data_IF_671525920259
#
_entry.id   IF_671525920259
#
_cell.length_a   1.000
_cell.length_b   1.000
_cell.length_c   1.000
_cell.angle_alpha   90.00
_cell.angle_beta   90.00
_cell.angle_gamma   90.00
#
_symmetry.space_group_name_H-M   'P 1'
#
loop_
_entity.id
_entity.type
_entity.pdbx_description
1 polymer ?
#
# COMPACT_ATOMS: atom_id res chain seq x y z
N UNK A 1 16.69 -15.33 -11.30
CA UNK A 1 17.19 -14.91 -10.07
C UNK A 1 16.83 -15.87 -8.86
N UNK A 2 17.33 -16.55 -8.32
CA UNK A 2 17.00 -16.88 -6.80
C UNK A 2 17.20 -16.22 -5.50
N UNK A 3 16.28 -15.71 -4.50
CA UNK A 3 16.09 -15.29 -3.39
C UNK A 3 16.35 -16.20 -2.43
N UNK A 4 17.50 -16.46 -1.54
CA UNK A 4 17.78 -17.30 -0.72
C UNK A 4 17.78 -16.40 0.82
N UNK A 5 17.81 -17.50 2.10
CA UNK A 5 18.62 -16.56 3.18
C UNK A 5 19.82 -17.67 3.61
N UNK A 6 20.37 -17.08 4.55
CA UNK A 6 21.67 -17.47 4.87
C UNK A 6 22.58 -16.41 6.31
N UNK A 7 23.64 -17.41 6.91
CA UNK A 7 23.63 -17.00 8.21
C UNK A 7 25.40 -16.81 8.18
N UNK A 8 25.95 -16.55 6.51
CA UNK A 8 27.09 -16.45 6.31
C UNK A 8 28.05 -14.94 6.94
N UNK A 9 29.38 -15.40 6.90
CA UNK A 9 30.10 -13.86 7.40
C UNK A 9 29.99 -12.69 6.85
N UNK A 10 29.66 -11.59 7.11
CA UNK A 10 29.74 -10.10 6.43
C UNK A 10 28.20 -9.98 6.31
N UNK A 11 27.00 -10.65 7.03
CA UNK A 11 25.97 -9.93 7.02
C UNK A 11 25.81 -9.06 7.74
N UNK A 12 24.63 -8.64 8.11
CA UNK A 12 23.83 -7.33 8.84
C UNK A 12 23.41 -7.76 10.34
N UNK A 13 22.80 -9.40 9.92
CA UNK A 13 21.98 -10.06 11.75
C UNK A 13 22.47 -11.42 11.86
N UNK A 14 21.40 -11.82 12.13
CA UNK A 14 21.48 -13.80 12.45
C UNK A 14 21.45 -13.99 11.21
N UNK A 15 20.02 -14.17 10.49
CA UNK A 15 20.11 -14.71 8.85
C UNK A 15 19.59 -13.25 7.76
N UNK A 16 20.29 -13.33 6.72
CA UNK A 16 19.74 -11.97 5.71
C UNK A 16 19.81 -13.20 4.31
N UNK A 17 18.89 -12.05 3.95
CA UNK A 17 18.66 -12.23 2.42
C UNK A 17 19.46 -11.93 1.77
N UNK A 18 19.68 -12.91 0.50
CA UNK A 18 20.67 -12.64 -0.39
C UNK A 18 19.91 -12.73 -1.84
N UNK A 19 20.65 -12.85 -2.63
CA UNK A 19 19.88 -12.97 -4.58
C UNK A 19 21.64 -13.48 -5.15
N UNK A 20 20.98 -14.87 -5.84
CA UNK A 20 21.99 -14.55 -7.19
C UNK A 20 21.14 -14.59 -8.55
N UNK A 21 22.07 -14.17 -9.59
CA UNK A 21 21.59 -14.81 -10.84
C UNK A 21 21.86 -16.43 -11.05
N UNK A 22 21.02 -16.67 -11.52
CA UNK A 22 20.83 -18.19 -12.63
C UNK A 22 21.14 -17.84 -14.13
N UNK A 23 22.14 -18.55 -14.70
CA UNK A 23 22.10 -18.17 -16.27
C UNK A 23 21.64 -19.41 -16.95
N UNK A 24 21.56 -19.27 -18.15
CA UNK A 24 20.87 -20.40 -18.98
C UNK A 24 21.24 -21.65 -19.13
N UNK A 25 22.52 -22.22 -18.40
CA UNK A 25 23.06 -23.38 -18.22
C UNK A 25 22.90 -23.75 -16.56
N UNK A 26 22.41 -22.81 -15.50
CA UNK A 26 21.90 -23.15 -14.30
C UNK A 26 22.95 -23.02 -13.24
N UNK A 27 24.20 -21.89 -13.77
CA UNK A 27 25.27 -22.12 -12.82
C UNK A 27 24.61 -20.68 -12.26
N UNK A 28 24.96 -20.36 -10.76
CA UNK A 28 24.74 -19.56 -9.96
C UNK A 28 25.70 -17.91 -10.07
N UNK A 29 25.41 -16.91 -9.79
CA UNK A 29 26.26 -15.77 -9.59
C UNK A 29 26.96 -15.86 -8.28
N UNK A 30 27.86 -15.00 -7.81
CA UNK A 30 28.52 -15.14 -6.75
C UNK A 30 26.87 -14.03 -5.97
N UNK A 31 26.80 -14.59 -4.78
CA UNK A 31 25.22 -14.04 -3.92
C UNK A 31 26.03 -12.51 -3.32
N UNK A 32 24.64 -12.05 -4.01
CA UNK A 32 24.85 -10.73 -3.19
C UNK A 32 23.40 -10.39 -2.14
N UNK A 33 24.11 -10.21 -1.33
CA UNK A 33 23.35 -8.99 0.45
C UNK A 33 22.66 -8.36 -0.14
N UNK A 34 20.92 -8.52 0.31
CA UNK A 34 19.68 -7.53 -0.46
C UNK A 34 20.13 -5.88 0.64
N UNK A 35 20.83 -5.86 1.19
CA UNK A 35 21.43 -4.43 1.87
C UNK A 35 20.45 -4.34 2.96
N UNK A 36 20.93 -2.80 3.40
CA UNK A 36 19.68 -2.70 5.19
C UNK A 36 18.78 -2.26 5.09
N UNK A 37 17.82 -1.92 3.67
CA UNK A 37 16.73 -1.73 3.80
C UNK A 37 15.68 -2.83 3.36
N UNK A 38 16.46 -3.86 3.25
CA UNK A 38 15.70 -5.32 3.84
C UNK A 38 16.33 -6.49 4.82
N UNK A 39 17.79 -6.14 4.96
CA UNK A 39 18.35 -6.79 6.15
C UNK A 39 18.54 -5.81 7.27
N UNK A 40 18.33 -6.61 8.60
CA UNK A 40 18.70 -5.81 9.76
C UNK A 40 19.44 -6.62 10.68
N UNK A 41 19.52 -6.55 12.14
CA UNK A 41 20.23 -7.88 12.77
C UNK A 41 19.65 -8.11 13.62
N UNK A 42 18.20 -8.39 12.92
CA UNK A 42 17.42 -9.79 13.54
C UNK A 42 17.80 -10.82 12.48
N UNK A 43 16.36 -11.36 11.80
CA UNK A 43 16.73 -12.29 11.20
C UNK A 43 15.52 -12.02 9.94
N UNK A 44 16.00 -12.41 9.00
CA UNK A 44 15.38 -12.31 8.02
C UNK A 44 15.54 -13.70 7.01
N UNK A 45 13.76 -13.98 6.86
CA UNK A 45 13.69 -15.25 6.37
C UNK A 45 12.62 -15.78 5.44
N UNK A 46 12.58 -16.44 4.55
CA UNK A 46 11.50 -16.92 3.74
C UNK A 46 10.58 -15.72 2.80
N UNK A 47 11.87 -15.33 2.10
CA UNK A 47 11.94 -14.63 0.68
C UNK A 47 11.11 -14.92 -0.20
N UNK A 48 9.92 -14.42 -0.61
CA UNK A 48 9.24 -14.06 -1.73
C UNK A 48 9.09 -13.11 -2.41
N UNK A 49 9.74 -13.28 -4.03
CA UNK A 49 9.64 -12.53 -4.76
C UNK A 49 8.41 -12.78 -5.74
N UNK A 50 7.31 -11.48 -6.20
CA UNK A 50 6.36 -11.62 -6.90
C UNK A 50 6.46 -10.05 -7.42
N UNK A 51 6.34 -10.40 -9.00
CA UNK A 51 6.22 -8.83 -9.69
C UNK A 51 7.03 -8.00 -9.43
N UNK A 52 6.75 -6.50 -8.81
CA UNK A 52 7.84 -5.71 -8.29
C UNK A 52 7.20 -5.65 -6.91
N UNK A 53 7.78 -6.97 -6.26
CA UNK A 53 7.63 -6.91 -4.58
C UNK A 53 8.20 -8.17 -3.88
N UNK A 54 8.97 -7.64 -2.82
CA UNK A 54 9.73 -9.13 -2.33
C UNK A 54 8.44 -9.13 -1.30
N UNK A 55 8.55 -10.35 -0.72
CA UNK A 55 7.68 -10.17 0.80
C UNK A 55 8.87 -11.37 1.57
N UNK A 56 8.72 -11.07 2.90
CA UNK A 56 9.62 -12.07 3.38
C UNK A 56 9.43 -11.76 5.20
N UNK A 57 10.10 -12.47 5.64
CA UNK A 57 9.29 -12.56 7.42
C UNK A 57 10.85 -11.95 8.10
N UNK A 58 10.59 -11.25 9.17
CA UNK A 58 11.83 -11.06 10.39
C UNK A 58 10.96 -11.02 11.46
N UNK A 59 11.85 -10.94 12.36
CA UNK A 59 11.53 -10.40 14.14
C UNK A 59 12.81 -9.52 14.35
N UNK A 60 12.46 -8.71 13.38
CA UNK A 60 12.66 -7.56 14.00
C UNK A 60 12.28 -6.37 15.34
N UNK A 61 12.86 -5.36 15.51
CA UNK A 61 12.28 -4.30 16.42
C UNK A 61 10.87 -4.14 15.85
N UNK A 62 10.07 -3.32 16.96
CA UNK A 62 8.38 -3.04 16.23
C UNK A 62 7.87 -4.04 15.57
N UNK A 63 7.70 -5.38 15.47
CA UNK A 63 6.65 -6.16 14.77
C UNK A 63 5.77 -6.44 15.53
N UNK A 64 4.47 -6.97 15.74
CA UNK A 64 3.68 -7.44 16.76
C UNK A 64 3.68 -9.09 17.14
N UNK A 65 4.72 -9.78 17.07
CA UNK A 65 5.16 -11.14 17.51
C UNK A 65 6.57 -11.17 17.20
N UNK A 66 6.19 -12.47 17.04
CA UNK A 66 7.78 -13.14 17.14
C UNK A 66 8.49 -12.79 15.55
N UNK A 67 8.09 -13.74 14.51
CA UNK A 67 8.17 -13.54 12.90
C UNK A 67 7.14 -12.91 12.59
N UNK A 68 7.19 -11.47 11.72
CA UNK A 68 6.53 -10.67 10.98
C UNK A 68 6.27 -10.74 9.61
N UNK A 69 5.26 -11.13 9.00
CA UNK A 69 5.71 -10.97 7.40
C UNK A 69 5.52 -9.11 7.09
N UNK A 70 6.82 -8.69 5.92
CA UNK A 70 7.02 -7.59 5.43
C UNK A 70 7.00 -7.43 4.19
N UNK A 71 6.47 -6.80 3.36
CA UNK A 71 6.08 -6.26 1.87
C UNK A 71 7.38 -5.30 1.94
N UNK A 72 8.25 -5.68 0.88
CA UNK A 72 9.32 -3.98 0.07
C UNK A 72 8.75 -4.07 -1.16
N UNK A 73 8.74 -2.88 -1.52
CA UNK A 73 8.47 -2.89 -3.06
C UNK A 73 10.05 -2.43 -3.53
N UNK A 74 9.69 -2.57 -4.81
CA UNK A 74 11.21 -2.82 -5.96
C UNK A 74 11.31 -3.59 -6.49
N UNK A 75 12.37 -3.58 -7.80
CA UNK A 75 12.81 -4.98 -8.69
C UNK A 75 14.14 -4.98 -8.77
N UNK A 76 14.37 -6.17 -9.62
CA UNK A 76 16.26 -6.00 -9.15
C UNK A 76 17.30 -6.06 -8.29
N UNK A 77 16.81 -6.40 -7.35
CA UNK A 77 17.49 -6.19 -6.04
C UNK A 77 17.97 -5.05 -5.91
N UNK A 78 17.10 -3.82 -6.18
CA UNK A 78 17.05 -2.44 -5.36
C UNK A 78 15.11 -2.66 -4.89
N UNK A 79 15.56 -2.77 -3.35
CA UNK A 79 13.75 -2.80 -2.85
C UNK A 79 13.99 -1.60 -1.82
N UNK A 80 12.82 -0.87 -1.48
CA UNK A 80 12.80 -0.10 -0.42
C UNK A 80 12.57 -0.97 0.86
N UNK A 81 12.36 0.20 2.07
CA UNK A 81 12.49 -0.39 3.45
C UNK A 81 11.31 -1.17 3.59
N UNK A 82 11.23 -2.30 4.03
CA UNK A 82 10.65 -3.70 4.43
C UNK A 82 9.34 -2.85 5.29
N UNK A 83 7.56 -3.17 4.76
CA UNK A 83 6.74 -2.21 5.69
C UNK A 83 6.02 -3.50 6.32
N UNK A 84 5.66 -4.11 7.37
CA UNK A 84 5.05 -4.67 7.81
C UNK A 84 3.44 -4.72 7.78
N UNK A 85 3.10 -6.02 7.61
CA UNK A 85 1.92 -6.13 6.57
C UNK A 85 0.71 -5.67 7.88
N UNK A 86 1.08 -5.98 8.90
CA UNK A 86 -0.13 -5.64 9.90
C UNK A 86 -0.55 -6.73 9.92
N UNK A 87 -2.18 -6.39 11.00
CA UNK A 87 -3.28 -7.49 11.08
C UNK A 87 -4.33 -7.47 9.93
N UNK A 88 -4.50 -8.70 9.61
CA UNK A 88 -4.69 -10.06 9.83
C UNK A 88 -3.20 -10.80 9.73
N UNK A 89 -3.05 -10.59 8.80
CA UNK A 89 -1.98 -11.53 8.15
C UNK A 89 -0.82 -11.47 9.73
N UNK A 90 0.01 -10.30 9.85
CA UNK A 90 0.59 -10.49 11.36
C UNK A 90 0.08 -10.36 12.95
N UNK A 91 0.12 -11.56 13.73
CA UNK A 91 -0.07 -11.12 14.95
C UNK A 91 0.69 -11.43 16.40
N UNK A 92 0.10 -11.52 17.45
CA UNK A 92 1.35 -11.53 18.32
C UNK A 92 2.25 -12.85 18.33
N UNK A 93 2.04 -13.74 17.23
CA UNK A 93 2.57 -15.08 17.19
C UNK A 93 3.78 -14.70 16.10
N UNK A 94 4.51 -15.94 15.93
CA UNK A 94 4.91 -16.17 14.81
C UNK A 94 4.20 -16.32 13.29
N UNK A 95 4.52 -15.32 11.98
CA UNK A 95 3.80 -15.01 11.23
C UNK A 95 4.59 -15.33 9.74
N UNK A 96 4.77 -16.42 9.02
CA UNK A 96 5.49 -17.02 8.01
C UNK A 96 5.60 -17.53 7.03
N UNK A 97 6.33 -17.31 5.68
CA UNK A 97 6.25 -18.15 4.84
C UNK A 97 4.83 -17.69 3.87
N UNK A 98 4.91 -16.18 3.81
CA UNK A 98 4.18 -15.42 2.99
C UNK A 98 3.99 -15.72 1.22
N UNK A 99 2.92 -16.26 0.93
CA UNK A 99 2.70 -16.17 -0.82
C UNK A 99 1.43 -15.72 -1.20
N UNK A 100 1.37 -15.24 -2.51
CA UNK A 100 0.16 -14.05 -2.86
C UNK A 100 0.21 -14.53 -4.18
N UNK A 101 -0.81 -14.48 -4.59
CA UNK A 101 -0.67 -14.84 -6.80
C UNK A 101 -0.66 -13.63 -7.20
N UNK A 102 -0.26 -13.55 -8.48
CA UNK A 102 0.09 -12.66 -9.56
C UNK A 102 -1.19 -11.51 -9.59
N UNK A 103 -2.42 -11.69 -9.56
CA UNK A 103 -3.29 -10.98 -9.05
C UNK A 103 -3.32 -10.00 -7.95
N UNK A 104 -2.40 -10.61 -6.52
CA UNK A 104 -2.09 -9.89 -5.96
C UNK A 104 -4.02 -9.62 -5.05
N UNK A 105 -4.41 -10.92 -5.04
CA UNK A 105 -5.69 -11.11 -4.69
C UNK A 105 -6.27 -12.81 -3.65
N UNK A 106 -5.24 -13.47 -3.37
CA UNK A 106 -5.27 -14.53 -2.80
C UNK A 106 -3.95 -14.74 -2.59
N UNK A 107 -3.55 -15.48 -1.37
CA UNK A 107 -2.59 -16.48 -0.66
C UNK A 107 -2.54 -17.09 0.76
N UNK A 108 -1.25 -17.20 0.74
CA UNK A 108 -1.23 -18.47 1.94
C UNK A 108 0.01 -18.00 2.78
N UNK A 109 0.07 -18.00 4.45
CA UNK A 109 0.83 -17.88 4.88
C UNK A 109 0.75 -18.97 6.21
N UNK A 110 1.99 -19.27 6.93
CA UNK A 110 2.26 -20.12 7.98
C UNK A 110 1.92 -19.25 9.28
N UNK A 111 1.52 -19.52 10.60
CA UNK A 111 1.90 -19.15 11.88
C UNK A 111 1.23 -19.97 13.03
N UNK A 112 1.64 -19.93 13.92
CA UNK A 112 1.50 -20.63 15.38
C UNK A 112 0.63 -19.60 15.98
N UNK A 113 -0.30 -18.94 15.53
CA UNK A 113 -1.37 -17.87 16.43
C UNK A 113 -2.74 -19.29 16.76
N UNK A 114 -2.88 -18.73 18.27
CA UNK A 114 -3.66 -19.22 18.65
C UNK A 114 -5.17 -19.74 17.83
N UNK A 115 -5.27 -21.23 18.19
CA UNK A 115 -6.63 -21.83 17.41
C UNK A 115 -6.76 -22.23 16.27
N UNK A 116 -5.31 -22.72 16.23
CA UNK A 116 -5.08 -23.40 14.70
C UNK A 116 -5.12 -24.89 15.28
N UNK A 117 -4.61 -26.04 14.38
CA UNK A 117 -5.10 -27.26 15.01
C UNK A 117 -3.06 -28.11 15.44
N UNK A 118 -2.27 -26.85 15.04
CA UNK A 118 -0.84 -27.84 15.08
C UNK A 118 -0.35 -26.90 15.72
N UNK A 119 1.15 -26.94 15.87
CA UNK A 119 2.38 -26.10 16.14
C UNK A 119 2.23 -24.55 15.36
N UNK A 120 2.37 -25.14 14.00
CA UNK A 120 2.39 -24.21 12.92
C UNK A 120 1.31 -24.55 11.95
N UNK A 121 0.33 -24.22 11.58
CA UNK A 121 -0.92 -24.01 10.78
C UNK A 121 -0.39 -23.35 9.13
N UNK A 122 -1.18 -23.88 8.49
CA UNK A 122 -1.21 -22.81 6.89
C UNK A 122 -2.56 -22.02 7.30
N UNK A 123 -2.44 -20.91 6.72
CA UNK A 123 -4.15 -19.81 6.89
C UNK A 123 -3.82 -19.66 5.36
N UNK A 124 -4.98 -19.73 4.76
CA UNK A 124 -5.51 -18.83 3.38
C UNK A 124 -6.02 -17.39 4.02
N UNK A 125 -5.91 -16.37 3.04
CA UNK A 125 -6.38 -15.51 2.93
C UNK A 125 -6.55 -14.89 1.28
N UNK A 126 -7.93 -13.94 1.53
CA UNK A 126 -8.31 -13.40 0.31
C UNK A 126 -7.92 -11.66 0.35
N UNK A 127 -7.65 -11.37 -0.50
CA UNK A 127 -7.48 -9.62 -0.17
C UNK A 127 -8.39 -9.33 -0.80
N UNK A 128 -9.47 -8.24 0.43
CA UNK A 128 -10.54 -7.68 -0.16
C UNK A 128 -10.33 -6.32 -1.06
N UNK A 129 -10.35 -6.10 -2.57
CA UNK A 129 -9.72 -5.11 -3.12
C UNK A 129 -10.52 -3.96 -2.16
N UNK A 130 -9.90 -3.06 -2.11
CA UNK A 130 -10.29 -1.97 -1.54
C UNK A 130 -11.32 -0.94 -2.46
N UNK A 131 -12.29 -0.94 -2.64
CA UNK A 131 -13.18 -0.61 -3.19
C UNK A 131 -13.52 1.22 -2.85
N UNK A 132 -13.28 1.28 -1.71
CA UNK A 132 -13.33 2.67 -1.18
C UNK A 132 -12.51 3.95 -2.02
N UNK A 133 -13.80 4.33 -2.87
CA UNK A 133 -13.79 5.70 -3.45
C UNK A 133 -14.50 6.69 -3.08
N UNK A 134 -13.94 8.14 -3.80
CA UNK A 134 -14.58 9.43 -3.74
C UNK A 134 -14.62 9.54 -5.06
N UNK A 135 -16.22 9.43 -5.29
CA UNK A 135 -16.18 9.66 -6.85
C UNK A 135 -17.07 11.08 -6.89
N UNK A 136 -15.95 12.16 -7.62
CA UNK A 136 -16.70 13.74 -7.51
C UNK A 136 -17.01 13.88 -8.99
N UNK A 137 -17.78 15.15 -9.09
CA UNK A 137 -17.81 15.83 -9.94
C UNK A 137 -18.12 17.59 -9.13
N UNK A 138 -18.03 18.32 -10.13
CA UNK A 138 -17.93 20.28 -9.68
C UNK A 138 -18.32 20.95 -11.12
N UNK A 139 -19.46 21.61 -10.82
CA UNK A 139 -20.27 22.08 -11.26
C UNK A 139 -20.21 23.85 -10.92
N UNK A 140 -20.60 24.84 -11.99
CA UNK A 140 -20.75 25.87 -11.46
C UNK A 140 -21.98 25.90 -10.59
N UNK A 141 -22.28 26.97 -10.02
CA UNK A 141 -23.38 26.99 -8.73
C UNK A 141 -24.71 27.63 -9.60
N UNK A 142 -24.04 29.01 -10.67
CA UNK A 142 -24.91 29.59 -11.26
C UNK A 142 -25.81 29.10 -12.43
N UNK A 143 -25.07 28.14 -13.38
CA UNK A 143 -25.64 27.78 -14.59
C UNK A 143 -25.69 26.24 -13.97
N UNK A 144 -25.15 25.34 -13.47
CA UNK A 144 -25.16 23.63 -13.19
C UNK A 144 -24.25 23.08 -14.40
N UNK A 145 -23.44 23.97 -15.27
CA UNK A 145 -22.39 23.52 -16.25
C UNK A 145 -21.54 22.90 -15.78
N UNK A 146 -21.15 21.92 -16.01
CA UNK A 146 -19.75 20.85 -15.62
C UNK A 146 -18.51 21.83 -15.08
N UNK A 147 -17.67 21.82 -14.90
CA UNK A 147 -16.38 22.20 -14.66
C UNK A 147 -15.41 21.62 -15.04
N UNK A 148 -14.75 21.48 -16.21
CA UNK A 148 -13.86 20.88 -16.65
C UNK A 148 -11.75 21.40 -15.59
N UNK A 149 -10.84 20.80 -15.82
CA UNK A 149 -10.12 21.50 -15.26
C UNK A 149 -10.02 21.94 -14.24
N UNK A 150 -10.73 21.76 -13.34
CA UNK A 150 -10.51 22.06 -11.68
C UNK A 150 -9.61 21.33 -10.77
N UNK A 151 -8.93 21.59 -10.07
CA UNK A 151 -8.16 20.89 -9.05
C UNK A 151 -8.85 20.96 -7.87
N UNK A 152 -8.60 19.43 -7.30
CA UNK A 152 -9.35 18.95 -6.08
C UNK A 152 -7.77 18.44 -5.76
N UNK A 153 -7.83 19.21 -4.29
CA UNK A 153 -6.85 18.09 -3.35
C UNK A 153 -8.04 17.94 -2.29
N UNK A 154 -7.25 16.40 -1.88
CA UNK A 154 -7.77 15.63 -0.97
C UNK A 154 -6.38 15.42 0.22
N UNK A 155 -7.41 15.88 1.25
CA UNK A 155 -6.68 16.25 2.79
C UNK A 155 -7.43 15.04 3.78
N UNK A 156 -6.82 14.65 5.01
CA UNK A 156 -7.15 13.39 5.86
C UNK A 156 -7.64 14.40 7.09
N UNK A 157 -8.36 13.73 7.55
CA UNK A 157 -8.73 15.05 9.11
C UNK A 157 -8.31 15.80 9.81
N UNK A 158 -7.11 15.60 9.66
CA UNK A 158 -6.07 16.20 10.61
C UNK A 158 -5.72 17.69 9.45
N UNK A 159 -5.58 17.86 8.24
CA UNK A 159 -5.90 18.95 7.06
C UNK A 159 -4.28 18.56 6.53
N UNK A 160 -3.98 17.22 6.52
CA UNK A 160 -2.24 16.81 6.06
C UNK A 160 -2.76 16.34 4.45
N UNK A 161 -1.78 16.83 3.54
CA UNK A 161 -2.40 16.77 2.33
C UNK A 161 -2.07 15.25 2.12
N UNK A 162 -3.11 14.81 1.43
CA UNK A 162 -2.76 13.16 0.74
C UNK A 162 -2.38 13.05 -0.96
N UNK A 163 -3.34 13.57 -1.88
CA UNK A 163 -3.53 13.53 -3.26
C UNK A 163 -4.31 14.77 -3.89
N UNK A 164 -3.90 14.56 -5.03
CA UNK A 164 -4.78 15.67 -6.02
C UNK A 164 -5.17 15.08 -7.17
N UNK A 165 -6.52 15.79 -7.64
CA UNK A 165 -7.10 15.05 -8.87
C UNK A 165 -7.53 16.24 -9.73
N UNK A 166 -7.95 16.34 -10.86
CA UNK A 166 -8.23 17.42 -11.80
C UNK A 166 -9.77 17.00 -12.52
N UNK A 167 -10.51 17.31 -12.65
CA UNK A 167 -11.82 17.24 -13.20
C UNK A 167 -11.68 17.16 -14.61
N UNK A 168 -12.45 16.12 -15.22
CA UNK A 168 -12.75 15.90 -16.53
C UNK A 168 -13.33 16.60 -17.19
N UNK A 169 -13.62 16.63 -18.48
CA UNK A 169 -14.73 17.63 -19.29
C UNK A 169 -15.97 17.41 -19.13
N UNK A 170 -16.30 16.34 -18.04
CA UNK A 170 -17.88 15.92 -17.26
C UNK A 170 -17.63 16.58 -16.46
N UNK A 171 -16.78 17.25 -15.73
CA UNK A 171 -16.83 17.65 -14.45
C UNK A 171 -16.14 16.59 -13.65
N UNK A 172 -16.12 15.44 -13.70
CA UNK A 172 -15.73 14.36 -13.07
C UNK A 172 -14.40 13.79 -12.18
N UNK A 173 -14.40 13.61 -11.20
CA UNK A 173 -12.75 13.31 -10.89
C UNK A 173 -13.42 12.03 -9.42
N UNK A 174 -11.86 11.05 -9.01
CA UNK A 174 -12.18 10.37 -8.36
C UNK A 174 -10.78 10.16 -7.82
N UNK A 175 -11.08 10.02 -6.03
CA UNK A 175 -10.00 9.09 -5.64
C UNK A 175 -10.07 7.68 -5.02
N UNK A 176 -9.14 7.07 -5.10
CA UNK A 176 -9.47 5.25 -5.37
C UNK A 176 -8.45 5.15 -4.11
N UNK A 177 -8.51 3.71 -3.27
CA UNK A 177 -7.85 3.53 -2.32
C UNK A 177 -7.70 4.13 -0.97
N UNK A 178 -8.79 4.72 -0.81
CA UNK A 178 -8.96 5.37 0.56
C UNK A 178 -9.50 4.36 1.86
N UNK A 179 -8.88 4.87 2.86
CA UNK A 179 -9.26 3.82 3.87
C UNK A 179 -10.99 3.93 4.35
N UNK A 180 -11.51 2.60 4.78
CA UNK A 180 -13.12 2.86 5.18
C UNK A 180 -13.14 3.59 6.27
N UNK A 181 -14.09 3.86 6.59
CA UNK A 181 -15.02 4.26 7.77
C UNK A 181 -14.02 5.24 8.22
N UNK A 182 -13.20 6.35 7.35
CA UNK A 182 -12.47 7.30 7.22
C UNK A 182 -12.91 8.80 6.83
N UNK A 183 -12.77 10.33 7.99
CA UNK A 183 -12.83 11.42 7.20
C UNK A 183 -12.16 12.13 6.48
N UNK A 184 -12.32 12.51 5.49
CA UNK A 184 -11.70 13.41 4.21
C UNK A 184 -12.15 15.13 4.20
N UNK A 185 -11.05 15.95 3.56
CA UNK A 185 -11.76 16.85 3.28
C UNK A 185 -11.03 17.02 1.99
N UNK A 186 -12.07 17.83 1.16
CA UNK A 186 -11.92 17.86 -0.71
C UNK A 186 -11.94 19.57 -0.75
N UNK A 187 -10.94 20.12 -1.16
CA UNK A 187 -11.16 21.22 -1.62
C UNK A 187 -10.99 21.61 -3.17
N UNK A 188 -11.43 21.84 -3.85
CA UNK A 188 -12.27 22.36 -5.45
C UNK A 188 -11.58 23.97 -5.33
N UNK A 189 -10.81 23.79 -6.82
CA UNK A 189 -10.14 25.37 -7.03
C UNK A 189 -9.84 25.39 -8.31
N UNK A 190 -10.66 26.58 -9.06
CA UNK A 190 -10.75 26.97 -10.18
C UNK A 190 -10.69 28.42 -10.60
N UNK A 191 -9.71 28.92 -11.83
CA UNK A 191 -9.49 29.76 -11.84
C UNK A 191 -10.62 30.98 -12.17
N UNK A 192 -11.19 31.98 -11.66
CA UNK A 192 -12.25 32.63 -11.84
C UNK A 192 -13.32 31.94 -10.81
N UNK A 193 -13.23 31.06 -9.88
CA UNK A 193 -13.98 30.75 -9.04
C UNK A 193 -13.52 30.98 -7.52
N UNK A 194 -14.57 31.17 -6.61
CA UNK A 194 -13.95 30.85 -4.89
C UNK A 194 -13.61 29.38 -5.22
N UNK A 195 -12.68 29.49 -4.18
CA UNK A 195 -12.63 27.91 -3.59
C UNK A 195 -13.74 26.99 -2.48
N UNK A 196 -14.47 25.92 -3.23
CA UNK A 196 -14.92 25.25 -2.52
C UNK A 196 -14.33 24.49 -1.80
N UNK A 197 -15.14 23.77 -0.51
CA UNK A 197 -14.53 22.96 0.81
C UNK A 197 -15.66 21.82 1.39
N UNK A 198 -15.63 20.43 1.00
CA UNK A 198 -16.78 19.77 1.98
C UNK A 198 -15.62 18.84 2.21
N UNK A 199 -16.50 18.40 3.58
CA UNK A 199 -15.93 17.39 4.32
C UNK A 199 -16.62 15.77 4.19
N UNK A 200 -16.50 14.36 4.00
CA UNK A 200 -16.68 13.42 3.13
C UNK A 200 -16.15 12.49 4.28
N UNK A 201 -17.13 11.34 4.71
CA UNK A 201 -16.63 10.18 5.08
C UNK A 201 -16.59 8.76 4.11
N UNK A 202 -15.43 7.94 3.94
CA UNK A 202 -15.84 7.23 2.98
C UNK A 202 -16.60 5.89 4.24
N UNK A 203 -17.38 4.55 3.38
CA UNK A 203 -17.91 3.67 3.67
C UNK A 203 -16.65 2.75 3.65
N UNK A 204 -17.71 1.41 3.87
CA UNK A 204 -16.70 0.09 4.20
C UNK A 204 -17.28 -0.52 2.42
N UNK A 205 -16.13 -1.05 1.72
CA UNK A 205 -16.72 -1.61 0.00
C UNK A 205 -17.81 -0.97 -0.73
N UNK A 206 -18.01 0.77 -0.48
CA UNK A 206 -18.64 1.34 -1.33
C UNK A 206 -17.97 3.10 -1.56
N UNK A 207 -18.19 2.78 -2.81
CA UNK A 207 -18.15 4.24 -3.74
C UNK A 207 -18.89 5.50 -2.80
N UNK A 208 -18.74 6.57 -2.41
CA UNK A 208 -18.89 7.78 -1.91
C UNK A 208 -19.01 8.92 -2.77
N UNK A 209 -20.28 9.09 -3.38
CA UNK A 209 -20.89 10.21 -4.50
C UNK A 209 -20.62 11.56 -3.82
N UNK A 210 -19.86 12.74 -4.19
CA UNK A 210 -19.47 13.71 -4.07
C UNK A 210 -20.27 15.17 -5.19
N UNK A 211 -21.12 15.99 -5.14
CA UNK A 211 -20.76 17.22 -5.75
C UNK A 211 -20.71 18.34 -4.97
N UNK A 212 -19.53 18.86 -5.72
CA UNK A 212 -19.48 20.25 -5.18
C UNK A 212 -19.71 21.53 -6.05
N UNK A 213 -20.45 22.97 -5.67
CA UNK A 213 -20.63 23.66 -6.69
C UNK A 213 -19.54 24.56 -6.47
N UNK A 214 -19.07 25.71 -7.28
CA UNK A 214 -18.39 26.58 -7.24
C UNK A 214 -19.20 27.75 -8.03
N UNK A 215 -19.06 28.90 -7.27
CA UNK A 215 -19.34 30.49 -6.97
C UNK A 215 -18.52 31.18 -8.19
N UNK A 216 -19.20 31.51 -8.89
CA UNK A 216 -17.82 32.52 -9.38
C UNK A 216 -17.06 33.54 -8.88
N UNK A 217 -16.09 33.91 -8.86
CA UNK A 217 -15.56 35.12 -7.82
C UNK A 217 -16.16 36.33 -8.77
N UNK A 218 -16.22 36.93 -7.68
CA UNK A 218 -16.79 38.36 -8.23
C UNK A 218 -15.84 39.26 -8.51
N UNK A 219 -15.57 39.90 -9.70
CA UNK A 219 -14.36 40.86 -9.87
C UNK A 219 -14.64 42.24 -9.03
N UNK A 220 -14.04 42.49 -7.57
CA UNK A 220 -14.10 43.76 -7.34
C UNK A 220 -13.97 45.01 -8.81
N UNK A 221 -14.49 45.89 -8.88
CA UNK A 221 -14.51 47.02 -10.08
C UNK A 221 -13.15 47.85 -9.61
#
# INVERSE_FOLDING_TARGET
KMYFVSDRPGGFGETDIYVVDIDAHGAFSEPKNLGKTINTEAKEMFPYAVENALYFSSNRPMGLGGLDVYKSDGTNETFGVGVNLGEPINSNRDDFSYIIDASGEQGYFASNRKGGKGDDDIYSFKSIPNFNAIVGSVASESSGIPLEETNITLYDKDGIFLSKAVSDTTGRYVFKNLNPSTGYTLVATKNGFMDDSISVKTKENENVPVTQFLRKAVKEK
#
